data_IF_542928552452
#
_entry.id   IF_542928552452
#
_cell.length_a   1.000
_cell.length_b   1.000
_cell.length_c   1.000
_cell.angle_alpha   90.00
_cell.angle_beta   90.00
_cell.angle_gamma   90.00
#
_symmetry.space_group_name_H-M   'P 1'
#
loop_
_entity.id
_entity.type
_entity.pdbx_description
1 polymer ?
#
# COMPACT_ATOMS: atom_id res chain seq x y z
N UNK A 1 3.36 1.87 -2.40
CA UNK A 1 3.08 3.34 -2.23
C UNK A 1 1.86 3.46 -1.25
N UNK A 2 0.70 2.94 -1.65
CA UNK A 2 -0.27 3.16 -0.44
C UNK A 2 0.06 3.56 1.10
N UNK A 3 1.23 3.14 1.85
CA UNK A 3 1.34 3.16 3.11
C UNK A 3 1.59 4.90 3.08
N UNK A 4 3.08 4.95 1.73
CA UNK A 4 2.78 7.00 1.69
C UNK A 4 1.94 8.05 1.44
N UNK A 5 1.25 7.21 0.70
CA UNK A 5 0.00 7.89 -0.05
C UNK A 5 -1.40 8.07 0.87
N UNK A 6 -1.01 7.46 1.92
CA UNK A 6 -2.33 7.56 2.99
C UNK A 6 -1.80 8.49 3.79
N UNK A 7 -0.39 8.24 4.48
CA UNK A 7 0.13 9.25 5.06
C UNK A 7 0.17 10.67 4.85
N UNK A 8 0.27 10.94 3.16
CA UNK A 8 0.53 12.13 2.98
C UNK A 8 -0.98 12.67 2.82
N UNK A 9 -1.75 11.65 3.10
CA UNK A 9 -3.45 12.00 3.30
C UNK A 9 -3.91 12.69 4.29
N UNK A 10 -2.91 12.63 5.68
CA UNK A 10 -3.29 12.64 6.94
C UNK A 10 -3.95 11.32 7.63
N UNK A 11 -3.75 9.67 6.94
CA UNK A 11 -3.74 8.65 7.83
C UNK A 11 -2.77 8.44 8.59
N UNK A 12 -3.17 7.67 9.53
CA UNK A 12 -2.18 6.78 9.70
C UNK A 12 -2.03 5.57 9.31
N UNK A 13 -1.06 5.27 8.63
CA UNK A 13 -1.15 3.80 8.04
C UNK A 13 0.62 3.15 7.77
N UNK A 14 0.01 1.83 7.77
CA UNK A 14 1.27 0.93 7.27
C UNK A 14 1.06 -0.24 6.60
N UNK A 15 1.75 -1.06 6.01
CA UNK A 15 1.79 -1.92 4.67
C UNK A 15 2.80 -2.45 5.41
N UNK A 16 2.10 -4.53 4.92
CA UNK A 16 3.00 -5.54 5.51
C UNK A 16 2.51 -6.47 3.92
N UNK A 17 3.28 -7.21 3.39
CA UNK A 17 3.51 -8.53 3.10
C UNK A 17 3.61 -10.20 3.22
N UNK A 18 3.09 -11.18 3.25
CA UNK A 18 3.11 -12.23 3.25
C UNK A 18 5.09 -12.73 2.99
N UNK A 19 5.43 -12.33 2.07
CA UNK A 19 6.77 -12.62 1.42
C UNK A 19 7.42 -11.20 1.04
N UNK A 20 7.57 -10.70 2.25
CA UNK A 20 7.77 -9.20 2.22
C UNK A 20 9.92 -9.31 1.44
N UNK A 21 9.99 -8.24 0.59
CA UNK A 21 11.19 -8.59 -0.11
C UNK A 21 12.26 -7.61 0.76
N UNK A 22 13.42 -7.88 0.36
CA UNK A 22 14.84 -7.04 1.63
C UNK A 22 14.72 -5.42 1.23
N UNK A 23 14.22 -4.99 0.39
CA UNK A 23 14.32 -3.27 0.19
C UNK A 23 12.78 -2.92 -0.71
N UNK A 24 12.50 -1.35 -0.16
CA UNK A 24 11.19 -1.21 -1.10
C UNK A 24 11.67 -0.51 -2.37
N UNK A 25 11.09 -1.34 -3.46
CA UNK A 25 10.71 -1.22 -4.80
C UNK A 25 12.04 0.16 -5.02
N UNK A 26 12.60 0.30 -6.01
CA UNK A 26 13.08 1.72 -6.02
C UNK A 26 12.49 2.66 -6.92
N UNK A 27 11.50 1.64 -7.98
CA UNK A 27 10.40 2.79 -8.70
C UNK A 27 9.33 3.09 -7.95
N UNK A 28 8.94 2.24 -6.99
CA UNK A 28 8.30 2.97 -6.07
C UNK A 28 8.30 4.08 -5.22
N UNK A 29 9.61 4.46 -4.44
CA UNK A 29 10.52 5.35 -4.17
C UNK A 29 10.73 6.14 -4.90
N UNK A 30 10.87 6.41 -6.05
CA UNK A 30 10.98 7.20 -7.32
C UNK A 30 9.66 8.09 -7.14
N UNK A 31 8.44 7.56 -7.56
CA UNK A 31 7.21 7.73 -7.55
C UNK A 31 6.90 8.70 -6.47
N UNK A 32 6.77 8.11 -5.15
CA UNK A 32 7.01 9.00 -3.57
C UNK A 32 7.29 9.88 -3.74
N UNK A 33 8.86 9.98 -4.22
CA UNK A 33 9.39 11.17 -4.07
C UNK A 33 9.16 12.26 -5.15
N UNK A 34 8.71 11.87 -6.14
CA UNK A 34 8.55 12.86 -7.12
C UNK A 34 6.75 13.40 -6.71
N UNK A 35 6.03 12.62 -5.61
CA UNK A 35 4.76 13.53 -5.37
C UNK A 35 5.53 14.07 -4.40
N UNK A 36 6.58 14.19 -3.59
CA UNK A 36 6.69 15.15 -2.81
C UNK A 36 6.62 14.26 -1.05
N UNK A 37 6.46 12.71 -1.30
CA UNK A 37 6.27 11.74 -0.25
C UNK A 37 7.48 11.11 0.42
N UNK A 38 7.43 11.32 1.33
CA UNK A 38 8.87 10.83 2.20
C UNK A 38 8.72 8.96 2.69
N UNK A 39 9.98 8.50 2.08
CA UNK A 39 9.96 7.35 2.34
C UNK A 39 11.02 6.80 3.28
N UNK A 40 10.94 7.80 4.12
CA UNK A 40 11.84 7.52 5.52
C UNK A 40 11.10 6.22 6.55
N UNK A 41 11.72 5.75 7.49
CA UNK A 41 11.03 4.65 8.34
C UNK A 41 9.73 3.88 7.59
N UNK A 42 9.88 3.62 6.07
CA UNK A 42 9.32 2.82 5.75
C UNK A 42 10.37 1.43 5.25
N UNK A 43 9.89 0.06 5.35
CA UNK A 43 10.46 -0.98 5.04
C UNK A 43 9.60 -1.87 4.56
N UNK A 44 10.27 -3.15 3.90
CA UNK A 44 9.21 -4.21 3.91
C UNK A 44 8.91 -5.28 5.02
N UNK A 45 7.71 -5.49 5.37
CA UNK A 45 7.38 -5.53 6.81
C UNK A 45 6.56 -7.51 6.52
N UNK A 46 6.78 -8.17 7.41
CA UNK A 46 6.07 -9.49 7.23
C UNK A 46 4.48 -9.08 8.19
N UNK A 47 3.39 -9.39 7.27
CA UNK A 47 2.23 -9.97 8.28
C UNK A 47 1.72 -9.94 8.98
N UNK A 48 2.74 -10.80 9.72
CA UNK A 48 2.38 -11.86 10.96
C UNK A 48 3.00 -10.79 12.18
N UNK A 49 3.83 -9.81 11.78
CA UNK A 49 3.79 -8.45 13.07
C UNK A 49 2.56 -7.97 12.96
N UNK A 50 1.89 -7.65 12.45
CA UNK A 50 0.74 -6.71 12.68
C UNK A 50 -0.71 -7.65 13.45
N UNK A 51 -1.95 -6.84 13.84
CA UNK A 51 -2.77 -7.57 13.70
C UNK A 51 -4.00 -6.78 13.48
N UNK A 52 -4.87 -7.29 13.04
CA UNK A 52 -6.27 -6.30 12.13
C UNK A 52 -6.33 -5.59 12.89
N UNK A 53 -7.08 -6.07 14.08
CA UNK A 53 -7.39 -5.30 15.19
C UNK A 53 -6.98 -3.74 15.64
N UNK A 54 -5.43 -3.70 15.59
CA UNK A 54 -4.75 -2.04 15.12
C UNK A 54 -5.33 -1.40 14.18
N UNK A 55 -6.28 -1.56 13.65
CA UNK A 55 -6.69 -1.19 12.15
C UNK A 55 -8.32 -0.26 12.25
N UNK A 56 -8.94 0.55 11.90
CA UNK A 56 -9.88 0.91 11.30
C UNK A 56 -10.31 0.19 10.25
N UNK A 57 -9.45 -0.11 9.11
CA UNK A 57 -9.91 -0.72 7.84
C UNK A 57 -8.65 -1.57 7.11
N UNK A 58 -8.49 -2.73 6.79
CA UNK A 58 -7.58 -3.62 6.30
C UNK A 58 -7.61 -3.39 4.57
N UNK A 59 -6.88 -3.20 3.47
CA UNK A 59 -7.07 -2.99 2.26
C UNK A 59 -5.60 -4.02 1.81
N UNK A 60 -6.28 -5.27 1.07
CA UNK A 60 -5.85 -6.01 0.12
C UNK A 60 -5.22 -5.15 -0.98
N UNK A 61 -4.20 -5.55 -1.54
CA UNK A 61 -3.38 -4.85 -2.64
C UNK A 61 -3.80 -5.74 -3.90
N UNK A 62 -4.48 -7.10 -3.72
CA UNK A 62 -4.51 -7.99 -4.81
C UNK A 62 -3.49 -9.04 -5.05
N UNK A 63 -3.41 -9.72 -3.87
CA UNK A 63 -2.32 -10.88 -3.90
C UNK A 63 -3.62 -12.06 -3.70
N UNK A 64 -4.58 -12.06 -3.81
CA UNK A 64 -5.54 -13.12 -3.81
C UNK A 64 -5.16 -14.29 -2.58
N UNK A 65 -4.51 -13.96 -2.16
CA UNK A 65 -4.20 -15.03 -1.01
C UNK A 65 -4.86 -14.55 0.56
N UNK A 66 -6.18 -15.61 0.95
CA UNK A 66 -6.71 -15.50 1.88
C UNK A 66 -5.58 -15.46 2.90
N UNK A 67 -5.38 -14.41 3.91
CA UNK A 67 -4.76 -14.38 4.86
C UNK A 67 -5.70 -14.86 5.74
N UNK A 68 -5.75 -16.06 6.93
CA UNK A 68 -6.42 -15.75 7.98
C UNK A 68 -6.12 -15.01 8.93
N UNK A 69 -5.00 -14.49 9.24
CA UNK A 69 -4.82 -13.89 10.01
C UNK A 69 -4.89 -11.93 10.10
N UNK A 70 -5.36 -11.83 8.86
CA UNK A 70 -5.84 -10.20 8.67
C UNK A 70 -7.20 -10.58 7.49
N UNK A 71 -8.24 -10.17 8.63
CA UNK A 71 -9.69 -10.08 8.01
C UNK A 71 -9.57 -8.65 6.92
N UNK A 72 -10.13 -8.84 6.24
CA UNK A 72 -10.33 -7.92 4.60
C UNK A 72 -11.31 -7.01 4.44
N UNK A 73 -11.48 -5.96 4.49
CA UNK A 73 -12.32 -4.53 4.61
C UNK A 73 -12.60 -4.59 2.60
N UNK A 74 -11.67 -4.42 2.22
CA UNK A 74 -11.78 -3.98 0.92
C UNK A 74 -10.54 -4.88 0.25
N UNK A 75 -10.77 -5.65 -1.09
CA UNK A 75 -9.83 -6.13 -1.64
C UNK A 75 -9.74 -5.12 -2.83
N UNK A 76 -8.59 -4.26 -3.58
CA UNK A 76 -8.52 -3.60 -4.71
C UNK A 76 -8.12 -4.54 -6.09
N UNK A 77 -7.29 -5.56 -5.76
CA UNK A 77 -7.40 -6.28 -7.13
C UNK A 77 -6.14 -5.66 -7.93
N UNK A 78 -5.64 -4.80 -7.40
CA UNK A 78 -4.35 -4.45 -7.97
C UNK A 78 -3.02 -5.22 -8.10
N UNK A 79 -2.67 -4.87 -9.51
CA UNK A 79 -1.48 -6.01 -10.23
C UNK A 79 -0.44 -5.62 -9.55
N UNK A 80 0.51 -6.36 -9.24
CA UNK A 80 1.55 -6.18 -8.51
C UNK A 80 2.75 -5.51 -9.36
N UNK A 81 3.15 -3.84 -9.16
CA UNK A 81 3.96 -3.55 -10.70
C UNK A 81 5.63 -3.88 -9.81
N UNK A 82 5.83 -4.74 -9.01
CA UNK A 82 7.70 -5.08 -9.12
C UNK A 82 8.05 -6.00 -10.37
N UNK A 83 8.71 -5.47 -10.96
CA UNK A 83 10.18 -5.57 -11.75
C UNK A 83 9.20 -4.56 -13.45
N UNK A 84 8.15 -4.29 -13.16
CA UNK A 84 7.60 -3.47 -14.22
C UNK A 84 8.11 -2.15 -14.63
N UNK A 85 7.82 -1.66 -15.49
CA UNK A 85 8.65 -0.37 -15.54
C UNK A 85 7.93 0.58 -14.60
N UNK A 86 8.29 2.04 -14.98
CA UNK A 86 8.30 3.16 -14.18
C UNK A 86 6.92 3.86 -13.76
N UNK A 87 5.91 3.53 -15.17
CA UNK A 87 4.70 3.81 -15.78
C UNK A 87 3.99 2.74 -15.36
N UNK A 88 3.59 1.27 -14.97
CA UNK A 88 3.08 0.89 -14.31
C UNK A 88 2.96 1.34 -12.93
N UNK A 89 4.35 1.53 -12.18
CA UNK A 89 3.72 2.14 -10.90
C UNK A 89 3.27 3.24 -10.84
N UNK A 90 3.59 4.39 -11.55
CA UNK A 90 2.90 5.64 -11.67
C UNK A 90 1.27 5.49 -11.73
N UNK A 91 0.92 4.76 -12.87
CA UNK A 91 -0.52 3.93 -12.96
C UNK A 91 -1.10 3.35 -11.67
N UNK A 92 -0.69 2.89 -11.19
CA UNK A 92 -1.17 1.44 -9.79
C UNK A 92 -1.18 2.68 -8.68
N UNK A 93 -0.07 3.99 -8.73
CA UNK A 93 0.17 5.08 -7.44
C UNK A 93 -0.92 5.96 -7.54
N UNK A 94 -1.58 6.21 -9.17
CA UNK A 94 -3.00 7.09 -9.81
C UNK A 94 -4.13 6.25 -9.13
N UNK A 95 -3.95 5.11 -9.40
CA UNK A 95 -5.46 4.06 -8.82
C UNK A 95 -5.36 4.17 -7.59
N UNK A 96 -4.42 4.10 -6.22
CA UNK A 96 -4.19 3.74 -5.10
C UNK A 96 -4.98 5.41 -4.72
N UNK A 97 -3.91 6.63 -4.62
CA UNK A 97 -4.56 7.55 -4.50
C UNK A 97 -6.14 8.00 -4.75
N UNK A 98 -6.96 7.71 -6.34
CA UNK A 98 -8.23 7.77 -6.44
C UNK A 98 -8.91 7.28 -5.50
N UNK A 99 -9.05 5.50 -5.39
CA UNK A 99 -8.96 5.02 -3.98
C UNK A 99 -10.00 4.98 -3.02
N UNK A 100 -8.49 6.12 -2.40
CA UNK A 100 -8.26 6.61 -0.98
C UNK A 100 -8.85 7.80 -0.66
N UNK A 101 -9.27 9.22 -1.91
CA UNK A 101 -10.10 9.56 -1.99
C UNK A 101 -11.78 9.51 -2.16
N UNK A 102 -11.87 8.58 -2.89
CA UNK A 102 -13.29 7.39 -2.68
C UNK A 102 -13.67 7.01 -1.32
N UNK A 103 -12.81 6.35 -0.30
CA UNK A 103 -12.74 6.56 1.06
C UNK A 103 -13.25 7.68 2.23
N UNK A 104 -12.72 8.51 1.65
CA UNK A 104 -12.65 10.06 2.43
C UNK A 104 -14.18 10.46 2.09
N UNK A 105 -15.07 10.40 0.86
CA UNK A 105 -15.84 10.94 0.54
C UNK A 105 -17.14 10.08 1.06
N UNK A 106 -17.04 9.23 1.06
CA UNK A 106 -17.50 8.37 2.27
C UNK A 106 -18.49 8.37 3.36
N UNK A 107 -17.53 9.68 4.54
CA UNK A 107 -17.36 9.41 6.10
C UNK A 107 -18.78 10.90 6.02
#
# INVERSE_FOLDING_TARGET
MAEGIARSLGHTADSAGTHPAEKIASNAVKVLESRGISTAGMAPKNVEAFSADDYDMVISMGCGVHCPLMPIDQDWGLEDPVGQALSVYEATADEIERRLGELQSKQ
#
